data_IF_012575198421
#
_entry.id   IF_012575198421
#
_cell.length_a   1.000
_cell.length_b   1.000
_cell.length_c   1.000
_cell.angle_alpha   90.00
_cell.angle_beta   90.00
_cell.angle_gamma   90.00
#
_symmetry.space_group_name_H-M   'P 1'
#
loop_
_entity.id
_entity.type
_entity.pdbx_description
1 polymer ?
#
# COMPACT_ATOMS: atom_id res chain seq x y z
N UNK A 1 -17.29 11.81 -5.34
CA UNK A 1 -16.33 10.14 -5.39
C UNK A 1 -15.67 10.28 -4.44
N UNK A 2 -15.51 9.39 -3.06
CA UNK A 2 -14.35 9.21 -2.12
C UNK A 2 -13.04 8.77 -2.89
N UNK A 3 -11.54 9.27 -2.62
CA UNK A 3 -10.74 8.86 -3.31
C UNK A 3 -10.26 7.09 -2.68
N UNK A 4 -11.13 7.01 -1.74
CA UNK A 4 -11.12 5.26 -1.89
C UNK A 4 -11.97 4.64 -2.14
N UNK A 5 -11.44 3.65 -3.50
CA UNK A 5 -12.51 2.39 -3.70
C UNK A 5 -12.40 1.73 -2.59
N UNK A 6 -12.85 1.65 -1.65
CA UNK A 6 -13.28 0.38 -0.78
C UNK A 6 -14.50 -0.25 -1.68
N UNK A 7 -14.00 -0.79 -2.28
CA UNK A 7 -15.06 -2.62 -2.53
C UNK A 7 -15.09 -2.99 -1.34
N UNK A 8 -16.57 -2.32 -0.76
CA UNK A 8 -17.38 -3.20 0.59
C UNK A 8 -17.21 -4.18 0.84
N UNK A 9 -16.57 -5.26 0.62
CA UNK A 9 -16.83 -6.68 0.75
C UNK A 9 -17.32 -7.17 1.81
N UNK A 10 -18.48 -8.02 1.97
CA UNK A 10 -19.62 -8.02 2.86
C UNK A 10 -18.85 -9.61 4.15
N UNK A 11 -17.10 -9.61 3.86
CA UNK A 11 -16.67 -10.86 4.65
C UNK A 11 -15.49 -9.83 4.96
N UNK A 12 -15.43 -9.09 5.53
CA UNK A 12 -14.83 -8.20 6.65
C UNK A 12 -15.18 -7.72 7.44
N UNK A 13 -13.90 -7.85 8.83
CA UNK A 13 -14.09 -7.55 10.09
C UNK A 13 -13.48 -6.22 10.45
N UNK A 14 -14.20 -5.11 10.61
CA UNK A 14 -13.32 -4.33 10.36
C UNK A 14 -11.75 -3.75 11.31
N UNK A 15 -11.47 -2.95 11.71
CA UNK A 15 -10.47 -2.24 12.25
C UNK A 15 -11.09 -1.75 13.50
N UNK A 16 -10.49 -2.59 14.39
CA UNK A 16 -10.90 -2.64 16.19
C UNK A 16 -12.23 -2.79 16.41
N UNK A 17 -13.07 -3.67 15.50
CA UNK A 17 -14.64 -4.21 15.48
C UNK A 17 -14.69 -4.59 17.07
N UNK A 18 -14.14 -5.19 17.27
CA UNK A 18 -14.30 -5.84 18.39
C UNK A 18 -13.03 -5.27 20.03
N UNK A 19 -11.86 -4.87 19.84
CA UNK A 19 -11.37 -4.38 20.66
C UNK A 19 -11.55 -3.96 21.83
N UNK A 20 -10.97 -4.23 22.73
CA UNK A 20 -11.45 -4.46 23.92
C UNK A 20 -12.68 -4.32 24.66
N UNK A 21 -13.82 -5.41 23.64
CA UNK A 21 -14.79 -5.85 24.30
C UNK A 21 -14.17 -7.13 25.23
N UNK A 22 -14.08 -6.67 26.22
CA UNK A 22 -13.26 -7.21 27.73
C UNK A 22 -13.93 -9.03 27.63
N UNK A 23 -15.63 -9.00 27.56
CA UNK A 23 -16.61 -9.74 27.70
C UNK A 23 -17.16 -10.92 26.30
N UNK A 24 -16.28 -10.15 25.44
CA UNK A 24 -16.77 -11.04 24.28
C UNK A 24 -16.11 -12.50 24.44
N UNK A 25 -16.39 -13.31 24.49
CA UNK A 25 -15.83 -15.12 24.61
C UNK A 25 -15.87 -15.52 23.14
N UNK A 26 -16.97 -15.37 22.40
CA UNK A 26 -17.13 -16.37 21.06
C UNK A 26 -17.81 -15.30 19.90
N UNK A 27 -17.11 -15.69 19.21
CA UNK A 27 -17.49 -14.77 17.89
C UNK A 27 -17.36 -15.94 16.49
N UNK A 28 -18.36 -16.15 15.94
CA UNK A 28 -18.45 -17.53 14.68
C UNK A 28 -18.24 -16.66 13.52
N UNK A 29 -16.92 -16.66 12.82
CA UNK A 29 -16.33 -16.29 11.66
C UNK A 29 -17.03 -16.88 10.45
N UNK A 30 -17.68 -16.30 9.36
CA UNK A 30 -18.02 -16.93 8.46
C UNK A 30 -16.88 -17.42 7.54
N UNK A 31 -17.25 -18.64 6.84
CA UNK A 31 -16.19 -19.54 6.03
C UNK A 31 -15.52 -18.48 5.35
N UNK A 32 -16.05 -17.17 4.64
CA UNK A 32 -15.75 -16.79 4.04
C UNK A 32 -14.95 -15.21 4.23
N UNK A 33 -14.68 -15.39 5.42
CA UNK A 33 -14.06 -14.07 5.56
C UNK A 33 -12.48 -13.94 5.03
N UNK A 34 -12.47 -12.70 3.85
CA UNK A 34 -11.59 -12.46 3.56
C UNK A 34 -10.51 -11.23 3.77
N UNK A 35 -10.80 -10.57 4.78
CA UNK A 35 -9.84 -9.13 5.57
C UNK A 35 -9.97 -9.46 6.51
N UNK A 36 -9.22 -8.99 7.72
CA UNK A 36 -9.62 -9.07 8.95
C UNK A 36 -8.59 -7.58 9.46
N UNK A 37 -9.16 -6.62 9.95
CA UNK A 37 -8.90 -5.11 10.28
C UNK A 37 -7.69 -5.17 11.37
N UNK A 38 -6.44 -4.44 11.62
CA UNK A 38 -5.69 -4.49 12.64
C UNK A 38 -6.64 -4.26 13.89
N UNK A 39 -5.60 -4.83 15.03
CA UNK A 39 -6.68 -5.12 16.36
C UNK A 39 -7.58 -5.24 16.48
N UNK A 40 -8.65 -5.84 15.52
CA UNK A 40 -10.11 -6.46 15.81
C UNK A 40 -10.64 -6.83 16.68
N UNK A 41 -9.80 -7.49 17.15
CA UNK A 41 -10.46 -8.71 18.26
C UNK A 41 -9.54 -8.28 19.55
N UNK A 42 -8.34 -7.21 19.15
CA UNK A 42 -7.51 -7.31 20.09
C UNK A 42 -7.77 -6.80 22.15
N UNK A 43 -7.70 -7.49 23.13
CA UNK A 43 -8.15 -7.57 24.39
C UNK A 43 -9.51 -8.14 24.77
N UNK A 44 -10.02 -8.80 23.88
CA UNK A 44 -11.04 -9.73 24.04
C UNK A 44 -10.75 -10.97 24.49
N UNK A 45 -11.71 -11.74 25.39
CA UNK A 45 -11.77 -12.74 25.63
C UNK A 45 -11.88 -13.83 24.78
N UNK A 46 -12.26 -13.18 23.75
CA UNK A 46 -12.65 -14.54 22.63
C UNK A 46 -10.81 -14.90 22.04
N UNK A 47 -10.07 -13.46 21.92
CA UNK A 47 -8.80 -13.44 21.25
C UNK A 47 -8.01 -14.33 21.93
N UNK A 48 -8.25 -14.01 23.46
CA UNK A 48 -7.35 -14.50 24.19
C UNK A 48 -7.38 -16.34 24.77
N UNK A 49 -8.35 -16.21 24.20
CA UNK A 49 -9.10 -18.25 24.24
C UNK A 49 -8.96 -19.01 22.37
N UNK A 50 -8.56 -18.18 21.91
CA UNK A 50 -8.69 -18.29 19.91
C UNK A 50 -7.59 -18.37 19.33
N UNK A 51 -6.81 -17.45 19.95
CA UNK A 51 -5.73 -16.87 19.28
C UNK A 51 -4.45 -18.05 19.64
N UNK A 52 -3.84 -18.91 18.74
CA UNK A 52 -2.88 -19.86 18.92
C UNK A 52 -1.63 -19.06 18.37
N UNK A 53 -0.44 -19.38 19.13
CA UNK A 53 1.09 -18.75 18.90
C UNK A 53 1.83 -20.39 17.70
N UNK A 54 1.84 -19.94 16.69
CA UNK A 54 2.59 -20.60 15.83
C UNK A 54 3.42 -20.18 15.32
N UNK A 55 4.90 -20.36 15.88
CA UNK A 55 6.26 -19.98 15.31
C UNK A 55 6.41 -18.22 15.54
N UNK A 56 6.00 -18.18 16.68
CA UNK A 56 6.01 -16.42 17.36
C UNK A 56 4.90 -15.52 16.86
N UNK A 57 4.03 -16.16 15.81
CA UNK A 57 3.09 -15.51 15.36
C UNK A 57 1.78 -15.40 15.90
N UNK A 58 0.68 -14.93 16.54
CA UNK A 58 -0.63 -15.26 16.58
C UNK A 58 -1.64 -15.17 15.26
N UNK A 59 -2.15 -16.79 15.90
CA UNK A 59 -3.20 -16.87 14.58
C UNK A 59 -4.51 -17.05 14.98
N UNK A 60 -6.22 -16.15 14.32
CA UNK A 60 -7.26 -17.43 14.61
C UNK A 60 -7.03 -18.24 13.05
N UNK A 61 -7.47 -19.19 13.46
CA UNK A 61 -7.61 -20.41 12.89
C UNK A 61 -6.69 -20.17 11.69
N UNK A 62 -6.81 -19.96 10.13
CA UNK A 62 -6.34 -19.84 9.06
C UNK A 62 -6.17 -17.96 8.98
N UNK A 63 -6.10 -17.15 10.28
CA UNK A 63 -5.74 -16.01 9.66
C UNK A 63 -4.70 -15.68 10.77
N UNK A 64 -3.26 -14.83 9.88
CA UNK A 64 -2.42 -14.00 10.96
C UNK A 64 -2.92 -13.22 11.11
N UNK A 65 -2.70 -12.70 12.66
CA UNK A 65 -3.41 -11.47 13.37
C UNK A 65 -2.01 -10.50 13.52
N UNK A 66 -1.28 -11.64 14.26
CA UNK A 66 -0.33 -10.90 14.65
C UNK A 66 1.11 -11.32 14.52
N UNK A 67 2.22 -10.19 13.54
CA UNK A 67 3.27 -11.24 13.10
C UNK A 67 4.47 -10.94 14.14
N UNK A 68 5.31 -11.70 13.83
CA UNK A 68 6.52 -11.49 14.85
C UNK A 68 7.44 -10.55 14.97
N UNK A 69 7.67 -10.34 15.93
CA UNK A 69 8.73 -8.68 15.79
C UNK A 69 10.10 -9.73 16.60
N UNK A 70 11.01 -8.74 15.66
CA UNK A 70 12.93 -8.71 15.82
C UNK A 70 13.41 -9.80 15.13
N UNK A 71 12.62 -10.59 14.47
CA UNK A 71 12.88 -11.48 12.98
C UNK A 71 13.49 -10.73 12.10
N UNK A 72 14.29 -11.18 11.12
CA UNK A 72 14.87 -11.04 10.08
C UNK A 72 13.91 -11.72 9.11
N UNK A 73 13.60 -13.05 9.33
CA UNK A 73 13.37 -13.67 8.34
C UNK A 73 11.75 -14.70 9.01
N UNK A 74 10.98 -14.54 8.25
CA UNK A 74 9.93 -15.53 9.02
C UNK A 74 8.73 -16.16 7.45
N UNK A 75 9.07 -17.44 7.53
CA UNK A 75 7.77 -18.09 6.93
C UNK A 75 6.51 -18.25 7.26
N UNK A 76 5.49 -17.50 6.69
CA UNK A 76 3.81 -18.00 6.94
C UNK A 76 3.29 -19.06 6.75
N UNK A 77 2.53 -19.49 7.90
CA UNK A 77 2.42 -21.12 8.25
C UNK A 77 1.67 -21.43 6.51
N UNK A 78 1.61 -22.88 6.40
CA UNK A 78 1.13 -23.06 5.18
C UNK A 78 -0.61 -23.04 5.93
N UNK A 79 -1.73 -23.11 4.88
CA UNK A 79 -3.17 -22.91 5.39
C UNK A 79 -3.44 -21.72 5.30
N UNK A 80 -2.07 -20.61 5.48
CA UNK A 80 -2.60 -19.08 5.74
C UNK A 80 -3.61 -18.49 4.37
N UNK A 81 -4.90 -17.92 4.62
CA UNK A 81 -5.47 -17.37 3.77
C UNK A 81 -5.62 -15.88 4.01
N UNK A 82 -5.15 -15.32 5.11
CA UNK A 82 -5.74 -13.75 5.52
C UNK A 82 -4.12 -13.56 6.30
N UNK A 83 -3.01 -12.24 6.06
CA UNK A 83 -2.03 -11.78 6.48
C UNK A 83 -3.24 -10.43 6.98
N UNK A 84 -3.88 -10.54 8.46
CA UNK A 84 -4.24 -9.37 8.99
C UNK A 84 -3.51 -7.51 8.41
N UNK A 85 -4.69 -6.81 9.03
CA UNK A 85 -4.18 -5.41 8.41
C UNK A 85 -3.14 -4.86 9.89
N UNK A 86 -1.93 -4.64 9.28
CA UNK A 86 -0.86 -4.03 10.43
C UNK A 86 -0.58 -5.54 10.89
N UNK A 87 -0.69 -6.66 10.65
CA UNK A 87 0.18 -8.01 10.77
C UNK A 87 1.41 -7.50 11.51
N UNK A 88 2.43 -7.46 10.75
CA UNK A 88 3.74 -6.81 10.99
C UNK A 88 4.40 -5.49 10.97
N UNK A 89 2.89 -4.82 11.44
CA UNK A 89 3.31 -3.36 11.55
C UNK A 89 3.48 -3.11 13.13
N UNK A 90 4.80 -2.72 13.46
CA UNK A 90 4.98 -2.73 15.07
C UNK A 90 5.22 -1.33 15.43
N UNK A 91 4.28 -0.05 14.86
CA UNK A 91 4.57 1.25 15.22
C UNK A 91 5.91 1.41 15.20
N UNK A 92 6.48 2.18 16.20
CA UNK A 92 7.74 3.14 16.77
C UNK A 92 9.15 2.31 16.55
N UNK A 93 8.36 0.59 17.08
CA UNK A 93 9.64 -0.40 17.17
C UNK A 93 9.77 -0.71 15.52
N UNK A 94 9.66 -0.78 14.89
CA UNK A 94 9.94 -0.54 13.62
C UNK A 94 9.86 -2.46 13.44
N UNK A 95 9.67 -3.04 12.47
CA UNK A 95 10.18 -4.33 11.79
C UNK A 95 11.53 -4.66 11.67
N UNK A 96 12.12 -5.59 12.29
CA UNK A 96 13.34 -5.93 11.45
C UNK A 96 13.20 -7.42 10.28
N UNK A 97 12.21 -7.29 9.75
CA UNK A 97 12.07 -8.33 8.75
C UNK A 97 12.76 -7.93 7.31
N UNK A 98 13.63 -8.69 6.89
CA UNK A 98 14.42 -8.61 6.16
C UNK A 98 13.37 -9.80 4.87
N UNK A 99 13.13 -10.37 5.26
CA UNK A 99 12.72 -11.73 4.04
C UNK A 99 11.56 -12.48 4.74
N UNK A 100 10.56 -12.61 3.88
CA UNK A 100 9.36 -13.18 4.48
C UNK A 100 8.92 -14.27 3.09
N UNK A 101 8.88 -15.40 3.47
CA UNK A 101 8.08 -16.33 2.99
C UNK A 101 6.44 -16.95 2.90
N UNK A 102 5.92 -15.99 1.81
CA UNK A 102 4.53 -16.26 1.70
C UNK A 102 4.02 -17.77 1.58
N UNK A 103 2.70 -18.58 1.61
CA UNK A 103 2.08 -19.72 1.10
C UNK A 103 1.53 -19.63 0.40
N UNK A 104 1.30 -20.70 -0.88
CA UNK A 104 0.85 -20.54 -1.78
C UNK A 104 -1.03 -20.51 -1.72
N UNK A 105 -1.49 -20.97 -0.37
CA UNK A 105 -2.52 -20.52 0.06
C UNK A 105 -3.46 -18.96 0.55
N UNK A 106 -2.39 -18.63 0.15
CA UNK A 106 -3.03 -16.97 0.72
C UNK A 106 -3.64 -16.03 -0.28
N UNK A 107 -4.32 -15.57 0.33
CA UNK A 107 -5.53 -14.99 -0.50
C UNK A 107 -5.15 -13.40 -0.29
N UNK A 108 -5.15 -12.81 0.87
CA UNK A 108 -4.87 -11.46 1.32
C UNK A 108 -4.12 -11.02 2.38
N UNK A 109 -3.67 -9.96 1.78
CA UNK A 109 -2.47 -9.44 2.27
C UNK A 109 -3.17 -7.89 2.70
N UNK A 110 -3.32 -7.56 4.25
CA UNK A 110 -3.83 -6.76 4.68
C UNK A 110 -3.20 -5.39 4.60
N UNK A 111 -4.30 -4.29 4.71
CA UNK A 111 -3.45 -2.71 4.92
C UNK A 111 -2.31 -2.70 5.66
N UNK A 112 -1.86 -1.70 5.90
CA UNK A 112 -0.25 -2.01 6.28
C UNK A 112 0.62 -3.08 6.99
N UNK A 113 0.36 -4.13 6.84
CA UNK A 113 0.59 -5.57 6.84
C UNK A 113 2.31 -5.80 6.95
N UNK A 114 2.90 -4.68 6.13
CA UNK A 114 4.22 -5.14 6.06
C UNK A 114 4.55 -3.79 6.07
N UNK A 115 3.79 -2.56 6.69
CA UNK A 115 4.30 -0.96 6.84
C UNK A 115 5.70 -1.11 7.75
N UNK A 116 6.80 -0.25 7.11
CA UNK A 116 7.86 0.47 7.71
C UNK A 116 8.70 -1.26 8.03
N UNK A 117 8.76 -2.37 7.72
CA UNK A 117 9.56 -3.62 7.62
C UNK A 117 11.09 -3.15 6.55
N UNK A 118 11.37 -3.74 6.70
CA UNK A 118 13.23 -3.77 6.13
C UNK A 118 13.34 -5.35 4.79
N UNK A 119 12.08 -5.26 3.86
CA UNK A 119 12.31 -6.77 3.01
C UNK A 119 12.94 -5.92 1.64
N UNK A 120 13.28 -6.97 0.96
CA UNK A 120 14.66 -6.46 -0.01
C UNK A 120 13.63 -7.14 -0.81
N UNK A 121 12.89 -8.44 -1.60
CA UNK A 121 12.14 -8.62 -2.42
C UNK A 121 11.10 -9.69 -1.75
N UNK A 122 9.57 -9.34 -2.31
CA UNK A 122 8.65 -9.64 -1.81
C UNK A 122 8.25 -10.50 -3.05
N UNK A 123 7.87 -12.04 -2.53
CA UNK A 123 7.68 -12.77 -3.91
C UNK A 123 5.75 -12.81 -3.61
N UNK A 124 4.71 -12.71 -4.35
CA UNK A 124 3.72 -12.70 -4.01
C UNK A 124 3.15 -14.28 -5.19
N UNK A 125 2.15 -15.01 -4.35
CA UNK A 125 2.24 -16.11 -4.56
C UNK A 125 0.53 -16.22 -5.48
N UNK A 126 0.93 -17.19 -5.95
CA UNK A 126 -0.44 -17.29 -7.27
C UNK A 126 -2.33 -17.02 -6.83
N UNK A 127 -2.30 -17.08 -5.81
CA UNK A 127 -3.43 -17.22 -5.40
C UNK A 127 -4.08 -15.61 -4.30
N UNK A 128 -2.58 -14.82 -4.55
CA UNK A 128 -3.25 -13.68 -3.53
C UNK A 128 -4.24 -12.72 -4.99
N UNK A 129 -4.80 -12.21 -3.83
CA UNK A 129 -6.38 -11.27 -4.65
C UNK A 129 -6.27 -9.97 -4.10
N UNK A 130 -5.59 -9.74 -3.13
CA UNK A 130 -5.65 -8.70 -3.08
C UNK A 130 -4.58 -8.46 -1.84
N UNK A 131 -3.92 -7.06 -2.45
CA UNK A 131 -2.86 -6.32 -1.43
C UNK A 131 -3.36 -5.02 -0.59
N UNK A 132 -3.60 -4.83 -0.26
CA UNK A 132 -4.08 -3.78 0.94
C UNK A 132 -3.41 -2.22 1.16
N UNK A 133 -3.93 -1.11 1.23
CA UNK A 133 -3.17 -0.38 1.10
C UNK A 133 -2.62 0.30 2.10
N UNK A 134 -1.18 0.43 1.14
CA UNK A 134 0.31 1.46 2.65
C UNK A 134 0.41 -0.23 2.80
N UNK A 135 0.08 -1.86 2.54
CA UNK A 135 0.89 -2.48 2.78
C UNK A 135 2.89 -2.71 2.85
N UNK A 136 3.28 -2.41 2.12
CA UNK A 136 4.37 -1.81 1.21
C UNK A 136 5.02 -0.95 2.00
N UNK A 137 4.32 0.59 2.61
CA UNK A 137 4.80 1.51 2.65
C UNK A 137 5.74 2.01 3.53
N UNK A 138 6.85 2.56 3.40
CA UNK A 138 8.26 2.42 4.54
C UNK A 138 8.97 1.75 4.62
N UNK A 139 9.30 0.50 3.58
CA UNK A 139 9.94 -0.51 3.16
C UNK A 139 11.12 -0.15 2.72
N UNK A 140 11.95 0.95 2.81
CA UNK A 140 12.88 1.42 2.10
C UNK A 140 14.00 0.39 1.49
N UNK A 141 14.31 -0.56 1.56
CA UNK A 141 15.08 -1.57 0.83
C UNK A 141 14.32 -2.80 -0.37
N UNK A 142 13.25 -2.40 -0.48
CA UNK A 142 12.78 -3.20 -1.71
C UNK A 142 12.92 -3.05 -3.24
N UNK A 143 13.81 -3.52 -3.77
CA UNK A 143 14.42 -3.62 -5.11
C UNK A 143 13.92 -3.70 -6.17
N UNK A 144 13.37 -4.69 -5.52
CA UNK A 144 12.01 -5.59 -6.76
C UNK A 144 10.82 -6.58 -5.77
N UNK A 145 9.36 -6.95 -6.59
CA UNK A 145 8.67 -7.62 -6.32
C UNK A 145 8.72 -9.01 -7.81
N UNK A 146 8.43 -10.08 -6.78
CA UNK A 146 8.15 -11.17 -7.89
C UNK A 146 6.82 -11.54 -7.76
N UNK A 147 5.91 -12.26 -8.80
CA UNK A 147 4.75 -12.68 -8.87
C UNK A 147 4.88 -14.14 -9.44
N UNK A 148 4.62 -14.94 -8.64
CA UNK A 148 4.35 -16.88 -8.88
C UNK A 148 3.19 -16.25 -10.54
N UNK A 149 4.29 -17.17 -11.76
CA UNK A 149 3.08 -17.28 -13.23
C UNK A 149 2.38 -17.26 -13.35
N UNK A 150 1.62 -18.19 -12.02
CA UNK A 150 0.31 -19.19 -12.48
C UNK A 150 -1.02 -17.65 -11.59
N UNK A 151 -0.37 -16.95 -11.43
CA UNK A 151 -1.26 -15.58 -10.64
C UNK A 151 -2.35 -14.96 -11.64
N UNK A 152 -3.43 -14.95 -11.14
CA UNK A 152 -4.63 -14.62 -12.37
C UNK A 152 -4.85 -13.19 -11.95
N UNK A 153 -4.00 -12.46 -10.75
CA UNK A 153 -4.05 -10.96 -10.23
C UNK A 153 -3.46 -9.91 -10.42
N UNK A 154 -2.27 -10.52 -10.07
CA UNK A 154 -0.76 -9.69 -10.48
C UNK A 154 0.28 -10.23 -11.21
N UNK A 155 0.84 -9.57 -11.74
CA UNK A 155 1.87 -9.23 -12.60
C UNK A 155 2.78 -8.73 -12.60
N UNK A 156 4.46 -8.89 -12.43
CA UNK A 156 5.37 -8.28 -12.67
C UNK A 156 6.30 -7.65 -13.53
N UNK A 157 6.70 -6.55 -13.78
CA UNK A 157 7.38 -6.02 -15.46
C UNK A 157 8.75 -5.38 -14.31
N UNK A 158 9.90 -6.00 -14.62
CA UNK A 158 10.98 -5.07 -14.62
C UNK A 158 10.73 -4.95 -12.87
N UNK A 159 10.49 -6.06 -11.75
CA UNK A 159 10.40 -5.75 -10.41
C UNK A 159 9.19 -4.91 -9.94
N UNK A 160 8.57 -4.38 -10.86
CA UNK A 160 7.15 -3.19 -10.64
C UNK A 160 6.00 -4.18 -10.00
N UNK A 161 5.11 -3.60 -9.53
CA UNK A 161 3.86 -4.87 -9.33
C UNK A 161 2.81 -4.07 -9.77
N UNK A 162 2.53 -5.00 -10.60
CA UNK A 162 0.75 -4.62 -11.09
C UNK A 162 -0.56 -5.48 -11.01
N UNK A 163 -1.78 -4.96 -11.36
CA UNK A 163 -2.43 -6.27 -11.58
C UNK A 163 -2.11 -7.14 -13.14
N UNK A 164 -2.77 -8.34 -12.65
CA UNK A 164 -2.93 -8.65 -14.13
C UNK A 164 -3.29 -8.12 -15.63
N UNK A 165 -3.89 -7.80 -15.66
CA UNK A 165 -3.80 -6.36 -16.77
C UNK A 165 -2.92 -5.44 -17.20
N UNK A 166 -2.23 -5.51 -16.29
CA UNK A 166 -1.35 -3.84 -16.46
C UNK A 166 -1.57 -2.53 -16.62
N UNK A 167 -3.02 -2.84 -16.26
CA UNK A 167 -4.02 -1.17 -16.31
C UNK A 167 -3.51 -0.21 -15.09
N UNK A 168 -3.29 -1.26 -14.14
CA UNK A 168 -2.73 -0.37 -12.57
C UNK A 168 -1.23 -1.11 -12.26
N UNK A 169 -0.41 0.19 -11.76
CA UNK A 169 0.50 -0.12 -10.91
C UNK A 169 0.41 -0.12 -9.32
N UNK A 170 0.35 -0.90 -8.70
CA UNK A 170 0.12 -1.82 -7.26
C UNK A 170 1.13 -0.61 -6.41
N UNK A 171 2.56 -1.01 -6.75
CA UNK A 171 3.80 -0.80 -6.03
C UNK A 171 4.38 -0.89 -7.11
N UNK A 172 5.77 0.55 -6.84
CA UNK A 172 6.98 0.73 -7.18
C UNK A 172 8.56 0.07 -6.61
N UNK A 173 8.85 -0.87 -6.42
CA UNK A 173 10.33 -0.74 -5.50
C UNK A 173 10.93 0.44 -4.87
N UNK A 174 10.56 1.11 -3.86
CA UNK A 174 11.31 1.79 -3.13
C UNK A 174 12.85 2.24 -2.92
N UNK A 175 13.75 0.94 -3.62
CA UNK A 175 14.72 1.40 -3.31
C UNK A 175 15.64 0.91 -4.88
N UNK A 176 14.14 0.59 -5.77
CA UNK A 176 14.41 0.46 -7.05
C UNK A 176 15.81 1.33 -7.45
N UNK A 177 16.98 1.00 -8.28
CA UNK A 177 18.51 2.32 -8.47
C UNK A 177 17.89 3.14 -9.85
N UNK A 178 16.69 3.16 -10.12
CA UNK A 178 16.27 3.49 -11.43
C UNK A 178 15.95 5.42 -11.04
N UNK A 179 16.64 6.26 -11.85
CA UNK A 179 16.55 7.25 -11.56
C UNK A 179 15.37 8.33 -12.22
N UNK A 180 15.14 7.05 -13.47
CA UNK A 180 13.88 7.83 -14.33
C UNK A 180 12.91 6.26 -14.58
N UNK A 181 11.47 6.54 -14.70
CA UNK A 181 10.39 5.44 -14.85
C UNK A 181 9.76 6.13 -16.24
N UNK A 182 9.25 5.22 -16.75
CA UNK A 182 8.25 5.29 -17.88
C UNK A 182 7.17 4.21 -17.47
N UNK A 183 6.00 5.23 -17.77
CA UNK A 183 4.63 4.22 -17.63
C UNK A 183 4.36 3.43 -18.63
N UNK A 184 3.86 1.88 -18.52
CA UNK A 184 3.64 1.35 -19.61
C UNK A 184 2.29 1.59 -20.31
N UNK A 185 2.60 1.72 -21.76
CA UNK A 185 1.20 2.28 -22.29
C UNK A 185 -0.10 1.70 -22.12
N UNK A 186 -0.19 0.62 -21.25
CA UNK A 186 -1.25 -0.59 -21.02
C UNK A 186 -1.91 0.04 -19.48
N UNK A 187 -0.96 1.27 -18.49
CA UNK A 187 -1.55 1.73 -17.32
C UNK A 187 -2.38 2.90 -17.94
N UNK A 188 -3.55 2.61 -16.80
CA UNK A 188 -4.44 3.75 -16.82
C UNK A 188 -4.63 4.34 -15.37
N UNK A 189 -4.13 3.28 -14.83
CA UNK A 189 -4.63 3.68 -12.51
C UNK A 189 -3.16 3.78 -12.38
N UNK A 190 -2.82 4.72 -11.45
CA UNK A 190 -2.24 5.05 -10.34
C UNK A 190 -2.43 4.45 -9.02
N UNK A 191 -2.06 3.36 -7.97
CA UNK A 191 -3.05 3.57 -7.08
C UNK A 191 -2.04 3.98 -5.97
N UNK A 192 -3.02 4.49 -4.79
CA UNK A 192 -2.23 4.86 -3.50
C UNK A 192 -1.20 4.70 -3.01
N UNK A 193 -0.32 5.63 -2.73
CA UNK A 193 0.97 5.18 -2.30
C UNK A 193 2.22 4.38 -3.38
N UNK A 194 1.84 3.87 -4.73
CA UNK A 194 2.30 3.26 -5.48
C UNK A 194 4.04 3.16 -5.40
N UNK A 195 4.76 4.76 -5.52
CA UNK A 195 5.58 5.33 -5.06
C UNK A 195 6.28 5.43 -4.14
N UNK A 196 5.32 5.49 -3.02
CA UNK A 196 6.21 5.80 -2.25
C UNK A 196 7.10 5.85 -1.53
N UNK A 197 7.85 6.76 -1.09
CA UNK A 197 9.41 6.77 -0.57
C UNK A 197 10.19 5.89 -1.64
N UNK A 198 10.12 6.22 -2.85
CA UNK A 198 11.18 6.00 -3.89
C UNK A 198 12.14 6.97 -4.50
N UNK A 199 13.58 6.58 -3.37
CA UNK A 199 14.26 7.65 -2.97
C UNK A 199 15.17 8.00 -4.52
N UNK A 200 15.43 7.19 -5.74
CA UNK A 200 16.58 7.29 -6.22
C UNK A 200 15.56 8.16 -7.73
N UNK A 201 14.37 8.02 -7.49
CA UNK A 201 13.57 8.75 -8.86
C UNK A 201 13.40 10.00 -9.11
N UNK A 202 14.01 10.63 -9.97
CA UNK A 202 13.81 11.81 -10.45
C UNK A 202 13.04 12.38 -11.76
N UNK A 203 12.50 11.53 -12.29
CA UNK A 203 11.62 11.17 -13.39
C UNK A 203 10.86 10.14 -13.99
N UNK A 204 9.34 10.90 -13.99
CA UNK A 204 8.50 9.80 -14.21
C UNK A 204 7.42 10.13 -15.61
N UNK A 205 7.89 9.08 -16.59
CA UNK A 205 7.40 9.73 -17.72
C UNK A 205 6.08 8.94 -17.32
N UNK A 206 4.49 10.04 -17.46
CA UNK A 206 3.19 9.11 -17.53
C UNK A 206 2.83 9.69 -19.04
N UNK A 207 2.08 8.26 -19.27
CA UNK A 207 1.84 7.43 -20.51
C UNK A 207 -0.28 8.49 -20.82
N UNK A 208 -0.54 8.42 -22.03
CA UNK A 208 -0.81 9.40 -22.50
C UNK A 208 -2.65 8.95 -22.47
N UNK A 209 -2.62 7.58 -22.01
CA UNK A 209 -3.62 6.68 -21.82
C UNK A 209 -3.73 6.63 -20.12
N UNK A 210 -3.16 7.32 -19.37
CA UNK A 210 -3.17 7.50 -17.61
C UNK A 210 -4.45 8.53 -17.55
N UNK A 211 -5.46 7.73 -16.64
CA UNK A 211 -6.94 8.31 -16.23
C UNK A 211 -6.67 8.62 -14.96
N UNK A 212 -6.19 8.17 -13.88
CA UNK A 212 -6.10 8.31 -12.86
C UNK A 212 -4.81 8.63 -11.67
N UNK A 213 -4.88 8.84 -10.82
CA UNK A 213 -3.44 9.02 -9.87
C UNK A 213 -3.92 9.09 -8.41
N UNK A 214 -3.59 8.14 -7.86
CA UNK A 214 -4.14 7.66 -6.18
C UNK A 214 -3.66 9.14 -5.47
N UNK A 215 -3.89 8.77 -4.07
CA UNK A 215 -3.49 9.48 -3.01
C UNK A 215 -2.27 9.24 -2.69
N UNK A 216 -1.45 10.47 -2.35
CA UNK A 216 -0.23 10.34 -1.81
C UNK A 216 0.74 9.17 -3.02
N UNK A 217 0.42 9.05 -3.92
CA UNK A 217 0.91 8.00 -4.81
C UNK A 217 2.39 8.32 -5.05
N UNK A 218 3.04 9.89 -4.92
CA UNK A 218 4.78 10.40 -5.11
C UNK A 218 4.77 10.17 -3.72
N UNK A 219 4.29 10.21 -2.27
CA UNK A 219 4.81 10.99 -1.47
C UNK A 219 6.23 9.78 -0.83
N UNK A 220 6.93 11.18 -0.57
CA UNK A 220 8.37 11.00 -0.60
C UNK A 220 9.12 10.31 -1.28
N UNK A 221 8.82 10.92 -2.49
CA UNK A 221 9.72 10.95 -3.73
C UNK A 221 10.58 12.39 -3.80
N UNK A 222 11.51 12.35 -2.44
CA UNK A 222 12.34 13.83 -2.58
C UNK A 222 13.04 13.85 -3.44
N UNK A 223 13.50 13.34 -4.95
CA UNK A 223 13.98 13.63 -6.01
C UNK A 223 13.36 13.95 -7.02
N UNK A 224 12.20 13.58 -6.81
CA UNK A 224 11.31 13.86 -8.33
C UNK A 224 10.71 15.47 -7.84
N UNK A 225 11.31 16.34 -8.68
CA UNK A 225 11.31 17.55 -8.63
C UNK A 225 10.01 18.40 -9.62
N UNK A 226 9.50 17.55 -10.91
CA UNK A 226 8.09 17.94 -11.45
C UNK A 226 7.53 16.71 -11.65
N UNK A 227 6.20 17.03 -12.49
CA UNK A 227 5.67 16.07 -13.21
C UNK A 227 5.04 16.50 -14.66
N UNK A 228 4.88 16.18 -15.68
CA UNK A 228 4.27 16.25 -16.80
C UNK A 228 3.29 15.45 -16.87
N UNK A 229 1.55 16.30 -16.46
CA UNK A 229 0.32 15.10 -16.13
C UNK A 229 -0.73 15.55 -18.06
N UNK A 230 -0.54 14.34 -18.24
CA UNK A 230 -1.50 14.38 -19.64
C UNK A 230 -2.69 14.62 -19.76
N UNK A 231 -3.50 15.47 -20.64
CA UNK A 231 -4.60 15.51 -20.53
C UNK A 231 -5.99 14.76 -20.31
N UNK A 232 -5.44 12.83 -20.95
CA UNK A 232 -6.31 12.07 -20.28
C UNK A 232 -6.66 11.70 -18.82
N UNK A 233 -5.67 12.47 -18.09
CA UNK A 233 -5.82 12.32 -16.48
C UNK A 233 -7.31 13.44 -15.96
N UNK A 234 -8.27 12.09 -15.51
CA UNK A 234 -9.03 12.43 -14.85
C UNK A 234 -9.67 13.22 -13.65
N UNK A 235 -8.70 12.90 -13.24
CA UNK A 235 -8.96 12.49 -11.51
C UNK A 235 -7.10 12.22 -10.92
N UNK A 236 -6.73 13.49 -9.76
CA UNK A 236 -5.62 13.36 -9.23
C UNK A 236 -5.94 13.50 -7.44
N UNK A 237 -5.87 12.38 -6.93
CA UNK A 237 -6.63 12.45 -5.64
C UNK A 237 -5.58 13.22 -4.48
N UNK A 238 -5.92 13.76 -3.13
CA UNK A 238 -4.92 14.55 -2.39
C UNK A 238 -3.43 14.29 -2.15
N UNK A 239 -2.66 15.05 -2.10
CA UNK A 239 -1.30 14.74 -1.50
C UNK A 239 -0.70 14.29 -3.04
N UNK A 240 -1.22 13.46 -4.19
CA UNK A 240 -0.33 13.18 -5.13
C UNK A 240 0.98 13.06 -5.07
N UNK A 241 1.09 14.23 -5.22
CA UNK A 241 2.21 15.21 -5.88
C UNK A 241 3.10 16.17 -4.62
N UNK A 242 4.18 16.02 -4.25
CA UNK A 242 4.77 17.58 -3.60
C UNK A 242 4.64 16.80 -1.95
N UNK A 243 4.48 15.84 -1.33
CA UNK A 243 3.87 15.66 -0.46
C UNK A 243 5.11 14.87 0.33
N UNK A 244 6.38 15.18 1.16
CA UNK A 244 7.13 14.59 2.21
C UNK A 244 6.48 14.36 3.75
N UNK A 245 6.70 13.06 4.11
CA UNK A 245 6.22 12.86 5.50
C UNK A 245 6.85 13.56 6.36
N UNK A 246 6.45 14.44 7.56
CA UNK A 246 6.68 14.76 8.82
C UNK A 246 6.55 14.21 10.30
N UNK A 247 6.54 14.34 11.18
CA UNK A 247 6.64 14.02 12.67
C UNK A 247 5.05 13.88 12.65
N UNK A 248 4.90 12.69 13.80
CA UNK A 248 2.95 12.07 14.09
C UNK A 248 2.56 12.25 12.94
N UNK A 249 2.82 11.72 11.22
CA UNK A 249 1.97 11.60 10.19
C UNK A 249 1.14 12.66 9.71
N UNK A 250 1.93 13.94 10.13
CA UNK A 250 1.34 15.19 9.40
C UNK A 250 2.53 15.44 8.15
N UNK A 251 1.77 15.62 7.00
CA UNK A 251 3.07 15.95 5.66
C UNK A 251 3.35 17.36 5.43
N UNK A 252 4.46 17.50 4.56
CA UNK A 252 4.98 18.90 4.51
C UNK A 252 4.62 18.43 2.97
N UNK A 253 4.45 20.14 2.42
CA UNK A 253 4.88 20.04 1.03
C UNK A 253 6.66 20.64 0.92
N UNK A 254 7.25 20.08 -0.49
CA UNK A 254 8.48 20.41 -0.95
C UNK A 254 8.08 21.42 -2.42
N UNK A 255 8.95 21.60 -2.68
CA UNK A 255 8.82 22.65 -4.29
C UNK A 255 8.84 21.42 -5.11
N UNK A 256 7.49 21.66 -5.74
CA UNK A 256 7.28 20.68 -6.76
C UNK A 256 6.22 21.02 -7.91
N UNK A 257 6.59 21.47 -9.42
CA UNK A 257 6.13 21.80 -10.51
C UNK A 257 4.70 20.84 -11.31
N UNK A 258 3.66 21.05 -11.50
CA UNK A 258 3.01 20.09 -12.26
C UNK A 258 2.91 20.93 -13.63
N UNK A 259 3.64 20.08 -14.87
CA UNK A 259 3.41 21.03 -16.10
C UNK A 259 1.99 19.92 -16.45
N UNK A 260 0.84 20.89 -17.90
CA UNK A 260 -0.36 20.54 -18.55
C UNK A 260 -0.87 21.53 -18.88
N UNK A 261 -1.86 21.12 -19.40
CA UNK A 261 -2.57 21.96 -20.01
C UNK A 261 -3.58 22.94 -19.50
N UNK A 262 -3.84 24.24 -19.91
CA UNK A 262 -4.63 25.26 -18.91
C UNK A 262 -5.70 24.73 -18.89
N UNK A 263 -6.79 23.59 -19.50
CA UNK A 263 -7.86 22.61 -19.32
C UNK A 263 -7.16 22.12 -17.99
N UNK A 264 -5.89 21.44 -17.97
CA UNK A 264 -6.00 19.80 -17.52
C UNK A 264 -6.65 19.82 -16.05
N UNK A 265 -6.62 18.58 -15.38
CA UNK A 265 -6.62 18.46 -14.15
C UNK A 265 -5.76 18.83 -13.08
N UNK A 266 -4.67 18.66 -13.72
CA UNK A 266 -3.64 19.45 -12.97
C UNK A 266 -3.31 20.89 -12.77
N UNK A 267 -3.79 21.99 -12.93
CA UNK A 267 -4.43 23.13 -13.14
C UNK A 267 -5.43 23.38 -11.84
N UNK A 268 -6.26 22.43 -11.86
CA UNK A 268 -7.39 22.11 -11.12
C UNK A 268 -6.83 21.46 -9.37
N UNK A 269 -6.08 20.65 -9.70
CA UNK A 269 -5.65 20.18 -8.73
C UNK A 269 -4.33 21.30 -8.00
N UNK A 270 -3.49 21.67 -8.63
CA UNK A 270 -2.59 22.86 -8.24
C UNK A 270 -3.62 24.06 -7.63
N UNK A 271 -5.08 24.25 -7.96
CA UNK A 271 -5.85 25.87 -7.67
C UNK A 271 -6.71 25.22 -6.04
N UNK A 272 -6.82 24.18 -6.09
CA UNK A 272 -8.12 23.45 -4.87
C UNK A 272 -7.35 24.23 -3.61
N UNK A 273 -8.24 24.82 -3.39
CA UNK A 273 -8.07 24.80 -1.70
C UNK A 273 -8.41 23.98 -0.40
N UNK A 274 -8.71 23.59 -0.74
CA UNK A 274 -8.97 21.90 -0.12
C UNK A 274 -7.63 21.16 0.34
N UNK A 275 -7.26 21.01 -0.61
CA UNK A 275 -5.75 20.57 -0.17
C UNK A 275 -4.67 20.98 0.83
N UNK A 276 -5.55 22.21 1.38
CA UNK A 276 -4.48 23.24 2.47
C UNK A 276 -4.78 22.05 3.75
N UNK A 277 -3.90 21.23 4.20
CA UNK A 277 -3.72 20.15 5.42
C UNK A 277 -2.11 21.25 6.49
N UNK A 278 -2.33 21.29 7.18
CA UNK A 278 -1.75 21.97 8.18
C UNK A 278 -0.07 21.32 7.92
N UNK A 279 0.35 22.09 6.85
CA UNK A 279 1.62 21.87 6.21
C UNK A 279 1.90 21.63 5.09
N UNK A 280 0.85 20.93 4.58
CA UNK A 280 1.00 20.57 2.65
C UNK A 280 0.20 21.72 1.88
N UNK A 281 0.88 22.49 0.83
CA UNK A 281 0.50 23.50 0.20
C UNK A 281 0.48 22.66 -1.15
N UNK A 282 -0.59 22.90 -2.24
CA UNK A 282 -0.10 22.32 -3.45
C UNK A 282 0.33 22.89 -4.77
N UNK A 283 1.02 21.81 -5.20
CA UNK A 283 2.36 21.81 -6.43
C UNK A 283 2.05 23.51 -6.97
N UNK A 284 2.83 24.03 -7.41
CA UNK A 284 3.09 24.84 -8.36
C UNK A 284 2.42 24.47 -9.89
N UNK A 285 1.34 24.90 -10.30
CA UNK A 285 1.52 25.37 -11.69
C UNK A 285 2.51 25.74 -12.96
N UNK A 286 2.43 24.40 -13.94
CA UNK A 286 3.38 26.26 -14.71
C UNK A 286 2.63 25.12 -16.42
N UNK A 287 1.83 26.18 -16.99
CA UNK A 287 1.18 25.78 -18.33
C UNK A 287 2.63 25.53 -19.75
N UNK A 288 2.28 23.88 -20.42
CA UNK A 288 2.87 23.51 -21.21
C UNK A 288 3.13 24.46 -22.66
#
# INVERSE_FOLDING_TARGET
>A
MRCYYEKVNEHFVGKDAFSNSKNITKITLGKRIERIGKDAFKGTKFYKNNAKTVSNAKYIGKYLCEGVYGKKSVKVKNGTTVIADGAFDFGDRKSKLEKIALPSSLKTIGDIAFKNSKLKTVTIPKNVKYIGNQAFLGNKKIEKFKVNNDSKYFSVTSGVLFNKKKSEIIVYPSASSRTAYSLPNSVRYIAPYTFAGAKNIKSVKLNKGLVFIGELAFLDCKNLDSATVPDSVRRICSMAFGAVSANEGSFVSKQFTLYGSASSVAKRFCEAQELDHQGYHAPIFQEL
#
